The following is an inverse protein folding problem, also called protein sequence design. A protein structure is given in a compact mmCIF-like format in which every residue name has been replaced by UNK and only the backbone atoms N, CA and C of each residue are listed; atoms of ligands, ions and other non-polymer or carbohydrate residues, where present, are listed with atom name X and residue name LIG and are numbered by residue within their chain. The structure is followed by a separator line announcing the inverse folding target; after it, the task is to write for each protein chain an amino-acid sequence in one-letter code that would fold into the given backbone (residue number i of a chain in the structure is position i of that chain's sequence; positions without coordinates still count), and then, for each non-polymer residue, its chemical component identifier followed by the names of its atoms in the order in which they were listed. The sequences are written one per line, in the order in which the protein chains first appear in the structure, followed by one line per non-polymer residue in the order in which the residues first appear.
data_IF_639309274338
#
_entry.id   IF_639309274338
#
_cell.length_a   1.000
_cell.length_b   1.000
_cell.length_c   1.000
_cell.angle_alpha   90.00
_cell.angle_beta   90.00
_cell.angle_gamma   90.00
#
_symmetry.space_group_name_H-M   'P 1'
#
loop_
_entity.id
_entity.type
_entity.pdbx_description
1 polymer ?
#
# COMPACT_ATOMS: atom_id res chain seq x y z
N UNK A 1 -26.71 16.95 11.93
CA UNK A 1 -26.88 15.58 11.32
C UNK A 1 -25.28 15.18 11.36
N UNK A 2 -24.83 14.58 12.63
CA UNK A 2 -23.78 13.55 12.22
C UNK A 2 -23.65 13.15 11.38
N UNK A 3 -22.19 13.43 10.70
CA UNK A 3 -22.17 12.79 9.65
C UNK A 3 -21.68 11.39 9.51
N UNK A 4 -23.20 10.37 8.89
CA UNK A 4 -22.75 9.32 8.79
C UNK A 4 -21.58 9.01 8.24
N UNK A 5 -20.74 7.61 9.04
CA UNK A 5 -19.40 7.18 9.35
C UNK A 5 -19.89 6.03 7.59
N UNK A 6 -18.80 6.40 6.50
CA UNK A 6 -18.72 5.62 5.51
C UNK A 6 -18.04 4.42 5.78
N UNK A 7 -18.84 3.42 6.10
CA UNK A 7 -18.27 1.58 6.03
C UNK A 7 -17.49 1.38 4.77
N UNK A 8 -18.43 1.69 3.39
CA UNK A 8 -17.65 1.10 2.50
C UNK A 8 -16.00 1.13 2.43
N UNK A 9 -15.53 2.29 2.79
CA UNK A 9 -13.65 2.58 2.60
C UNK A 9 -13.49 2.13 3.70
N UNK A 10 -13.63 1.61 5.15
CA UNK A 10 -13.68 0.98 5.93
C UNK A 10 -13.70 -0.73 5.47
N UNK A 11 -14.94 -1.25 5.24
CA UNK A 11 -14.40 -2.30 4.52
C UNK A 11 -13.34 -2.89 2.95
N UNK A 12 -13.47 -1.57 2.26
CA UNK A 12 -12.43 -1.50 1.16
C UNK A 12 -10.96 -2.07 2.06
N UNK A 13 -10.64 -0.86 2.86
CA UNK A 13 -9.08 -0.99 3.26
C UNK A 13 -9.07 -2.28 3.76
N UNK A 14 -10.27 -3.08 4.71
CA UNK A 14 -9.68 -4.17 5.32
C UNK A 14 -9.32 -5.26 4.34
N UNK A 15 -10.60 -5.05 2.94
CA UNK A 15 -9.74 -6.08 2.18
C UNK A 15 -8.47 -6.03 1.69
N UNK A 16 -7.78 -4.64 1.44
CA UNK A 16 -6.46 -4.30 0.74
C UNK A 16 -5.89 -4.52 1.93
N UNK A 17 -5.66 -4.73 3.23
CA UNK A 17 -5.05 -4.94 4.24
C UNK A 17 -4.63 -6.46 4.88
N UNK A 18 -5.74 -7.07 4.32
CA UNK A 18 -5.49 -8.80 4.27
C UNK A 18 -4.44 -8.55 3.21
N UNK A 19 -4.81 -7.95 1.91
CA UNK A 19 -4.01 -8.49 0.75
C UNK A 19 -2.67 -7.83 0.94
N UNK A 20 -2.07 -6.73 1.53
CA UNK A 20 -1.07 -6.49 2.11
C UNK A 20 -0.38 -7.82 3.23
N UNK A 21 -0.78 -8.02 3.68
CA UNK A 21 -0.38 -9.20 4.87
C UNK A 21 -0.28 -10.40 4.02
N UNK A 22 -0.79 -11.21 3.12
CA UNK A 22 -0.87 -11.72 1.96
C UNK A 22 0.24 -11.78 1.45
N UNK A 23 0.59 -10.62 0.80
CA UNK A 23 0.82 -10.38 -0.60
C UNK A 23 2.59 -10.40 0.27
N UNK A 24 2.87 -9.86 1.55
CA UNK A 24 4.18 -9.90 2.04
C UNK A 24 4.68 -11.26 2.63
N UNK A 25 3.91 -12.39 3.38
CA UNK A 25 4.21 -13.59 2.99
C UNK A 25 4.09 -14.71 2.32
N UNK A 26 3.66 -14.36 1.00
CA UNK A 26 4.19 -14.74 -0.49
C UNK A 26 5.73 -14.10 -0.36
N UNK A 27 5.76 -12.70 -0.32
CA UNK A 27 7.07 -12.36 -0.66
C UNK A 27 8.36 -13.31 -0.75
N UNK A 28 8.62 -13.98 0.14
CA UNK A 28 9.61 -14.83 0.50
C UNK A 28 9.95 -15.85 -0.52
N UNK A 29 8.54 -16.19 -1.40
CA UNK A 29 8.57 -17.48 -2.06
C UNK A 29 8.67 -16.56 -3.63
N UNK A 30 10.02 -17.42 -4.33
CA UNK A 30 10.95 -16.89 -5.26
C UNK A 30 11.02 -18.30 -6.25
N UNK A 31 11.53 -18.31 -7.37
CA UNK A 31 12.17 -18.95 -8.32
C UNK A 31 11.05 -19.01 -9.53
N UNK A 32 10.90 -20.12 -9.75
CA UNK A 32 9.98 -20.89 -10.28
C UNK A 32 8.79 -21.22 -10.31
N UNK A 33 8.10 -21.30 -8.54
CA UNK A 33 6.89 -21.36 -8.16
C UNK A 33 6.13 -20.79 -8.66
N UNK A 34 4.90 -21.21 -8.91
CA UNK A 34 3.54 -20.83 -9.32
C UNK A 34 3.00 -19.71 -8.97
N UNK A 35 3.52 -19.47 -7.19
CA UNK A 35 3.04 -18.71 -6.46
C UNK A 35 3.86 -16.81 -6.32
N UNK A 36 4.74 -17.04 -7.37
CA UNK A 36 5.52 -15.92 -8.06
C UNK A 36 4.39 -14.93 -9.02
N UNK A 37 3.45 -15.53 -9.63
CA UNK A 37 2.55 -15.01 -10.21
C UNK A 37 1.34 -14.19 -9.56
N UNK A 38 0.96 -15.24 -8.50
CA UNK A 38 0.16 -14.80 -7.47
C UNK A 38 0.31 -13.48 -6.72
N UNK A 39 1.74 -13.55 -6.06
CA UNK A 39 1.82 -12.31 -5.32
C UNK A 39 1.76 -11.39 -6.69
N UNK A 40 2.75 -11.30 -7.19
CA UNK A 40 2.82 -10.46 -8.72
C UNK A 40 1.69 -9.86 -9.13
N UNK A 41 0.41 -10.62 -9.30
CA UNK A 41 -1.26 -9.75 -9.24
C UNK A 41 -1.34 -9.56 -8.44
N UNK A 42 -1.40 -10.00 -7.03
CA UNK A 42 -1.72 -8.69 -5.90
C UNK A 42 -0.73 -7.53 -6.03
N UNK A 43 0.43 -7.29 -6.17
CA UNK A 43 0.90 -6.41 -6.17
C UNK A 43 0.87 -5.41 -7.12
N UNK A 44 0.12 -5.62 -8.48
CA UNK A 44 -0.66 -4.80 -9.48
C UNK A 44 -1.34 -4.15 -9.06
N UNK A 45 -2.43 -4.26 -8.09
CA UNK A 45 -3.26 -3.64 -7.78
C UNK A 45 -3.55 -2.93 -6.04
N UNK A 46 -3.04 -3.88 -5.25
CA UNK A 46 -3.31 -3.54 -3.68
C UNK A 46 -2.61 -2.30 -3.05
N UNK A 47 -1.66 -1.87 -3.68
CA UNK A 47 -0.76 -0.85 -3.38
C UNK A 47 -1.43 0.53 -3.70
N UNK A 48 -1.38 0.59 -5.29
CA UNK A 48 -2.31 1.62 -6.09
C UNK A 48 -3.52 1.66 -5.96
N UNK A 49 -4.64 0.57 -5.32
CA UNK A 49 -6.07 1.22 -4.25
C UNK A 49 -5.51 1.64 -3.08
N UNK A 50 -4.99 1.17 -2.64
CA UNK A 50 -4.67 1.48 -0.58
C UNK A 50 -4.18 3.32 -0.49
N UNK A 51 -3.19 2.99 -1.60
CA UNK A 51 -2.82 5.11 -1.98
C UNK A 51 -3.70 5.59 -2.35
N UNK A 52 -4.76 5.40 -3.75
CA UNK A 52 -6.15 6.28 -3.84
C UNK A 52 -6.68 6.30 -2.85
N UNK A 53 -7.46 5.35 -1.72
CA UNK A 53 -7.91 5.58 -0.80
C UNK A 53 -7.51 6.69 0.22
N UNK A 54 -5.90 6.36 0.25
CA UNK A 54 -5.59 7.19 1.46
C UNK A 54 -5.57 8.62 0.66
N UNK A 55 -5.09 8.74 -0.44
CA UNK A 55 -5.63 10.46 -1.48
C UNK A 55 -6.72 10.45 -0.96
N UNK A 56 -7.67 9.91 -0.71
CA UNK A 56 -8.98 9.94 -0.90
C UNK A 56 -9.01 10.62 0.20
N UNK A 57 -8.74 10.51 1.56
CA UNK A 57 -8.90 10.80 2.52
C UNK A 57 -8.16 11.73 3.60
N UNK A 58 -6.55 12.13 2.08
CA UNK A 58 -6.33 12.98 2.54
C UNK A 58 -6.11 14.69 2.18
N UNK A 59 -7.70 15.02 1.50
CA UNK A 59 -8.91 16.43 1.97
C UNK A 59 -8.71 16.76 3.32
N UNK A 60 -8.25 16.02 4.26
CA UNK A 60 -8.87 16.40 6.05
C UNK A 60 -7.53 17.09 6.09
N UNK A 61 -6.23 16.79 5.92
CA UNK A 61 -4.71 17.56 6.41
C UNK A 61 -4.68 19.07 6.31
N UNK A 62 -5.41 19.74 5.13
CA UNK A 62 -5.73 20.63 4.90
C UNK A 62 -6.91 21.39 4.76
N UNK A 63 -7.16 21.59 6.20
CA UNK A 63 -8.71 22.11 6.07
C UNK A 63 -9.14 23.71 6.69
N UNK A 64 -9.83 24.51 6.39
CA UNK A 64 -10.24 25.53 6.74
C UNK A 64 -8.86 26.68 6.60
N UNK A 65 -7.77 26.58 5.73
CA UNK A 65 -6.50 27.11 5.86
C UNK A 65 -5.31 26.64 7.08
N UNK A 66 -5.67 25.77 8.14
CA UNK A 66 -4.91 24.90 8.57
C UNK A 66 -4.67 23.48 8.13
N UNK A 67 -3.20 23.68 8.40
CA UNK A 67 -2.32 22.30 7.91
C UNK A 67 -2.28 21.28 8.98
N UNK A 68 -2.60 20.09 9.09
CA UNK A 68 -2.55 19.43 10.09
C UNK A 68 -1.34 18.40 10.41
N UNK A 69 -0.41 19.51 11.05
CA UNK A 69 0.85 19.11 11.37
C UNK A 69 0.67 17.89 12.44
N UNK A 70 -0.30 17.82 13.12
CA UNK A 70 -0.46 16.60 14.33
C UNK A 70 -0.35 15.06 13.38
N UNK A 71 -1.05 15.22 12.46
CA UNK A 71 -1.23 13.60 11.47
C UNK A 71 0.25 13.44 10.74
N UNK A 72 0.81 14.71 10.50
CA UNK A 72 2.61 14.16 9.74
C UNK A 72 3.45 13.96 10.79
N UNK A 73 3.06 14.57 11.83
CA UNK A 73 3.94 14.49 13.39
C UNK A 73 3.62 12.54 14.06
N UNK A 74 2.48 12.44 13.60
CA UNK A 74 2.08 10.90 13.87
C UNK A 74 2.40 10.20 12.94
N UNK A 75 2.99 10.04 11.67
CA UNK A 75 3.17 9.47 10.61
C UNK A 75 4.84 9.14 10.45
N UNK A 76 5.57 10.09 11.00
CA UNK A 76 6.60 10.47 11.14
C UNK A 76 7.12 9.68 12.07
N UNK A 77 6.59 9.57 13.19
CA UNK A 77 6.58 8.65 14.44
C UNK A 77 6.18 7.01 14.35
N UNK A 78 5.33 6.72 13.73
CA UNK A 78 5.37 5.96 13.48
C UNK A 78 6.10 4.91 12.65
N UNK A 79 6.61 5.99 11.31
CA UNK A 79 7.68 5.31 10.39
C UNK A 79 9.07 5.50 10.94
N UNK A 80 9.80 5.91 11.82
CA UNK A 80 10.70 5.62 12.75
C UNK A 80 10.69 4.26 13.87
N UNK A 81 9.28 4.44 14.00
CA UNK A 81 9.29 3.29 15.22
C UNK A 81 9.05 1.92 14.38
N UNK A 82 8.87 1.77 12.98
CA UNK A 82 8.61 1.07 12.31
C UNK A 82 9.84 0.70 11.83
N UNK A 83 10.68 1.34 11.15
CA UNK A 83 12.25 1.22 10.82
C UNK A 83 12.84 0.24 12.34
N UNK A 84 12.92 1.05 13.08
CA UNK A 84 13.32 0.67 14.66
C UNK A 84 13.11 -0.38 14.66
N UNK A 85 11.71 -1.24 14.65
CA UNK A 85 11.53 -2.25 15.41
C UNK A 85 11.75 -3.64 13.77
N UNK A 86 11.66 -3.09 13.09
CA UNK A 86 12.27 -4.05 12.14
C UNK A 86 13.95 -4.07 11.87
N UNK A 87 14.35 -3.29 12.15
CA UNK A 87 15.94 -3.40 12.50
C UNK A 87 16.46 -4.47 13.62
N UNK A 88 15.59 -3.93 14.83
CA UNK A 88 15.55 -4.98 16.16
C UNK A 88 15.52 -6.35 15.66
N UNK A 89 14.19 -6.44 14.96
CA UNK A 89 13.99 -8.18 14.49
C UNK A 89 15.47 -8.74 13.73
N UNK A 90 16.32 -8.33 13.18
CA UNK A 90 17.05 -8.13 11.66
C UNK A 90 18.62 -8.17 12.97
N UNK A 91 19.03 -7.61 13.50
CA UNK A 91 20.00 -7.72 14.34
C UNK A 91 19.50 -9.05 15.57
N UNK A 92 18.32 -9.10 16.13
CA UNK A 92 18.00 -10.46 17.17
C UNK A 92 18.13 -11.58 16.57
N UNK A 93 17.98 -11.56 15.00
CA UNK A 93 17.92 -12.79 13.85
C UNK A 93 19.80 -13.17 13.64
N UNK A 94 20.46 -12.07 13.74
CA UNK A 94 21.76 -12.15 13.62
C UNK A 94 22.45 -11.73 11.90
N UNK A 95 21.30 -11.19 11.03
CA UNK A 95 21.37 -11.04 9.94
C UNK A 95 21.97 -9.98 9.77
N UNK A 96 22.20 -8.49 10.73
CA UNK A 96 22.40 -7.44 10.23
C UNK A 96 23.03 -6.83 11.64
N UNK A 97 24.53 -6.03 11.61
CA UNK A 97 24.80 -5.62 12.99
C UNK A 97 23.30 -4.24 13.09
N UNK A 98 23.15 -3.87 14.68
CA UNK A 98 22.09 -2.74 14.47
C UNK A 98 23.19 -1.27 14.36
N UNK A 99 24.30 -1.21 14.01
CA UNK A 99 24.81 0.00 13.52
C UNK A 99 24.73 0.67 11.91
N UNK A 100 24.01 0.33 10.63
CA UNK A 100 23.55 -0.08 9.98
C UNK A 100 22.09 1.11 9.40
N UNK A 101 21.94 1.55 10.23
CA UNK A 101 20.17 2.24 10.33
C UNK A 101 19.86 3.09 9.32
N UNK A 102 19.76 2.83 7.84
CA UNK A 102 19.58 3.70 6.84
C UNK A 102 18.04 4.12 6.63
N UNK A 103 17.68 5.42 7.47
CA UNK A 103 16.30 5.48 7.64
C UNK A 103 15.33 6.60 5.92
N UNK A 104 16.23 6.56 5.27
CA UNK A 104 16.45 6.83 3.73
C UNK A 104 16.16 5.21 2.65
N UNK A 105 16.73 4.75 3.01
CA UNK A 105 16.49 3.45 2.16
C UNK A 105 15.82 2.51 2.50
N UNK A 106 14.79 2.47 2.47
CA UNK A 106 13.52 1.19 2.65
C UNK A 106 13.09 1.04 1.47
N UNK A 107 13.34 -0.47 1.01
CA UNK A 107 12.86 -1.50 0.28
C UNK A 107 12.00 -2.10 0.68
N UNK A 108 11.17 -2.01 2.23
CA UNK A 108 10.32 -2.98 2.93
C UNK A 108 9.15 -2.20 3.40
N UNK A 109 8.21 -2.86 3.77
CA UNK A 109 7.06 -2.25 4.08
C UNK A 109 6.95 -0.60 4.39
N UNK A 110 8.29 -0.25 5.48
CA UNK A 110 7.73 1.30 6.22
C UNK A 110 7.78 2.57 4.68
N UNK A 111 8.04 2.29 3.26
CA UNK A 111 8.18 2.54 2.07
C UNK A 111 6.88 3.65 2.17
N UNK A 112 5.97 3.14 2.47
CA UNK A 112 4.57 3.62 2.26
C UNK A 112 4.32 4.87 3.31
N UNK A 113 4.58 4.76 4.35
CA UNK A 113 4.36 5.53 5.35
C UNK A 113 5.39 6.50 4.87
N UNK A 114 6.47 6.44 4.52
CA UNK A 114 7.52 7.61 3.88
C UNK A 114 6.24 8.35 2.89
N UNK A 115 6.79 7.48 1.73
CA UNK A 115 5.88 8.30 0.44
C UNK A 115 4.12 9.34 0.94
N UNK A 116 3.76 8.42 2.74
CA UNK A 116 2.33 9.17 2.48
C UNK A 116 2.40 10.33 3.42
N UNK A 117 4.02 10.66 4.04
CA UNK A 117 4.30 11.97 4.17
C UNK A 117 4.76 13.01 3.30
N UNK A 118 5.35 12.28 2.61
CA UNK A 118 5.91 13.24 1.21
C UNK A 118 4.35 13.84 0.29
N UNK A 119 3.78 12.81 -0.08
CA UNK A 119 2.47 13.28 -0.28
C UNK A 119 1.69 14.03 0.42
N UNK A 120 1.79 14.02 1.94
CA UNK A 120 1.12 14.99 2.57
C UNK A 120 1.67 16.43 2.20
N UNK A 121 2.92 16.53 2.17
CA UNK A 121 3.43 17.64 2.23
C UNK A 121 3.46 18.49 0.93
N UNK A 122 3.03 17.62 -0.15
CA UNK A 122 2.43 18.08 -1.87
C UNK A 122 1.40 18.57 -2.02
N UNK A 123 0.47 18.48 -0.66
CA UNK A 123 -1.03 19.14 -0.70
C UNK A 123 -1.07 20.27 -0.96
N UNK A 124 -0.44 21.54 -0.17
CA UNK A 124 -0.84 22.86 -0.33
C UNK A 124 -0.51 23.35 -1.45
N UNK A 125 0.50 22.81 -2.17
CA UNK A 125 0.60 23.33 -3.84
C UNK A 125 -0.10 22.62 -4.51
N UNK A 126 -0.56 21.83 -4.71
CA UNK A 126 -1.19 20.79 -5.57
C UNK A 126 -3.05 21.04 -5.47
N UNK A 127 -3.60 21.59 -4.01
CA UNK A 127 -4.77 21.69 -4.33
C UNK A 127 -5.86 23.07 -4.68
N UNK A 128 -4.48 23.63 -5.51
CA UNK A 128 -5.21 25.00 -6.01
C UNK A 128 -5.34 24.71 -7.37
N UNK A 129 -4.23 23.63 -8.22
CA UNK A 129 -4.36 23.06 -9.20
C UNK A 129 -5.37 22.46 -9.34
N UNK A 130 -6.11 22.40 -11.17
CA UNK A 130 -6.77 21.52 -11.41
C UNK A 130 -6.39 20.45 -11.54
N UNK A 131 -7.15 19.24 -11.54
CA UNK A 131 -7.16 17.94 -11.38
C UNK A 131 -6.41 17.27 -12.48
N UNK A 132 -6.73 17.79 -13.69
CA UNK A 132 -6.18 17.07 -14.76
C UNK A 132 -4.28 17.05 -15.19
N UNK A 133 -4.20 18.34 -15.05
CA UNK A 133 -2.42 18.72 -15.06
C UNK A 133 -2.25 17.95 -14.20
N UNK A 134 -2.33 17.77 -13.18
CA UNK A 134 -1.69 17.32 -12.10
C UNK A 134 -1.64 16.35 -11.97
N UNK A 135 -2.96 15.69 -12.39
CA UNK A 135 -2.74 13.82 -13.29
C UNK A 135 -1.91 13.54 -14.17
N UNK A 136 -1.74 14.38 -15.10
CA UNK A 136 -1.07 14.28 -16.38
C UNK A 136 0.12 14.21 -16.45
N UNK A 137 0.74 15.53 -15.60
CA UNK A 137 2.44 15.83 -15.05
C UNK A 137 2.96 14.28 -13.67
N UNK A 138 2.03 13.69 -13.07
CA UNK A 138 2.55 13.00 -12.17
C UNK A 138 2.62 11.18 -13.44
N UNK A 139 1.64 11.27 -13.95
CA UNK A 139 1.97 10.08 -15.07
C UNK A 139 3.25 10.71 -16.12
N UNK A 140 3.51 11.40 -16.48
CA UNK A 140 5.04 11.15 -17.23
C UNK A 140 5.82 11.67 -16.09
N UNK A 141 5.58 12.02 -15.09
CA UNK A 141 7.15 11.81 -13.76
C UNK A 141 7.34 10.33 -13.97
N UNK A 142 5.88 9.00 -13.02
CA UNK A 142 6.12 8.31 -13.06
C UNK A 142 6.42 7.48 -14.45
N UNK A 143 6.19 7.93 -15.36
CA UNK A 143 7.10 7.29 -16.88
C UNK A 143 8.05 7.31 -16.80
N UNK A 144 8.66 8.72 -16.30
CA UNK A 144 10.53 8.74 -16.43
C UNK A 144 11.58 8.39 -15.36
N UNK A 145 10.35 8.37 -14.39
CA UNK A 145 11.50 7.59 -13.18
C UNK A 145 12.42 6.32 -13.19
N UNK A 146 11.91 5.19 -13.86
CA UNK A 146 12.66 4.37 -14.50
C UNK A 146 13.55 4.64 -14.45
N UNK A 147 14.44 5.74 -15.64
CA UNK A 147 15.53 5.97 -16.82
C UNK A 147 16.41 6.60 -15.19
N UNK A 148 15.98 6.44 -13.86
CA UNK A 148 16.88 7.15 -13.20
C UNK A 148 17.65 6.15 -12.28
N UNK A 149 19.27 5.72 -11.97
CA UNK A 149 19.89 4.51 -11.45
C UNK A 149 19.63 4.49 -10.18
N UNK A 150 19.98 5.43 -9.72
CA UNK A 150 19.39 5.38 -7.76
C UNK A 150 18.48 5.80 -7.27
N UNK A 151 17.07 5.59 -8.02
CA UNK A 151 16.23 5.83 -7.67
C UNK A 151 15.01 5.35 -7.06
N UNK A 152 15.22 3.83 -7.19
CA UNK A 152 14.62 2.44 -6.90
C UNK A 152 14.90 2.54 -4.95
N UNK A 153 15.85 2.61 -4.46
CA UNK A 153 15.56 2.43 -2.54
C UNK A 153 15.66 3.58 -2.14
N UNK A 154 17.06 4.70 -2.78
CA UNK A 154 17.44 5.97 -2.45
C UNK A 154 15.77 6.99 -2.24
N UNK A 155 15.00 7.07 -0.66
CA UNK A 155 13.85 7.96 -0.48
C UNK A 155 12.71 7.16 -1.10
N UNK A 156 12.64 5.81 -1.71
CA UNK A 156 11.91 5.36 -2.23
C UNK A 156 11.44 6.16 -3.63
N UNK A 157 12.11 6.94 -3.85
CA UNK A 157 11.41 7.74 -5.04
C UNK A 157 11.20 7.50 -6.06
N UNK A 158 11.21 6.09 -6.82
CA UNK A 158 10.82 5.75 -7.49
C UNK A 158 9.28 5.48 -7.65
N UNK A 159 9.09 4.87 -6.15
CA UNK A 159 7.99 4.44 -5.60
C UNK A 159 6.73 5.54 -5.82
N UNK A 160 7.10 6.57 -4.85
CA UNK A 160 6.46 7.86 -4.57
C UNK A 160 6.23 8.39 -5.60
N UNK A 161 6.42 8.41 -6.98
CA UNK A 161 6.71 8.98 -8.49
C UNK A 161 5.49 7.95 -8.97
N UNK A 162 5.68 6.63 -8.77
CA UNK A 162 5.03 5.89 -9.90
C UNK A 162 3.30 5.49 -9.25
N UNK A 163 3.33 5.29 -7.79
CA UNK A 163 2.21 5.41 -7.18
C UNK A 163 1.90 6.81 -6.57
N UNK A 164 2.32 8.22 -6.95
CA UNK A 164 1.66 9.14 -7.40
C UNK A 164 0.45 9.59 -8.10
N UNK A 165 0.23 9.36 -9.21
CA UNK A 165 -1.00 9.51 -9.99
C UNK A 165 -2.01 8.63 -9.37
N UNK A 166 -1.99 7.53 -8.85
CA UNK A 166 -3.06 6.76 -8.24
C UNK A 166 -3.34 7.70 -6.44
N UNK A 167 -2.44 8.30 -5.81
CA UNK A 167 -2.60 9.25 -4.35
C UNK A 167 -3.26 10.77 -5.11
N UNK A 168 -2.92 10.80 -6.34
CA UNK A 168 -3.46 12.62 -6.03
C UNK A 168 -5.32 11.97 -7.29
N UNK A 169 -5.11 10.68 -7.93
CA UNK A 169 -6.69 10.26 -8.25
C UNK A 169 -7.69 10.37 -7.15
N UNK A 170 -7.14 9.71 -6.16
CA UNK A 170 -7.36 10.13 -4.84
C UNK A 170 -8.22 10.96 -4.74
N UNK A 171 -7.18 11.91 -4.19
CA UNK A 171 -7.09 12.97 -3.69
C UNK A 171 -8.19 14.03 -4.12
N UNK A 172 -8.44 13.88 -5.47
CA UNK A 172 -9.48 14.93 -6.28
C UNK A 172 -10.98 13.72 -6.35
N UNK A 173 -10.82 12.45 -5.98
CA UNK A 173 -11.83 11.96 -5.92
C UNK A 173 -12.95 12.47 -5.53
N UNK A 174 -14.10 12.89 -5.37
CA UNK A 174 -15.38 12.94 -4.95
C UNK A 174 -16.40 12.20 -4.32
N UNK A 175 -17.09 11.88 -3.49
CA UNK A 175 -18.22 11.04 -3.40
C UNK A 175 -18.76 10.88 -4.18
N UNK A 176 -19.99 12.23 -4.79
CA UNK A 176 -20.92 11.86 -6.17
C UNK A 176 -20.19 11.35 -7.47
N UNK A 177 -18.88 11.44 -7.54
CA UNK A 177 -18.13 11.05 -8.57
C UNK A 177 -17.79 9.84 -8.51
N UNK A 178 -17.24 9.46 -7.23
CA UNK A 178 -17.35 7.67 -7.19
C UNK A 178 -18.35 6.43 -7.31
N UNK A 179 -19.73 7.67 -6.48
CA UNK A 179 -20.54 6.39 -6.45
C UNK A 179 -21.21 6.84 -8.28
N UNK A 180 -21.07 7.67 -9.10
CA UNK A 180 -20.65 7.85 -10.69
C UNK A 180 -20.03 6.32 -11.14
N UNK A 181 -18.69 6.52 -10.87
CA UNK A 181 -17.73 5.36 -11.35
C UNK A 181 -18.15 4.05 -10.84
N UNK A 182 -19.01 4.06 -9.58
CA UNK A 182 -19.67 2.49 -8.97
C UNK A 182 -20.88 2.36 -9.55
N UNK A 183 -21.40 2.73 -10.50
CA UNK A 183 -22.95 2.49 -11.37
C UNK A 183 -23.30 1.04 -11.72
N UNK A 184 -23.49 0.28 -11.74
CA UNK A 184 -24.28 -1.37 -12.30
C UNK A 184 -24.08 -1.47 -13.55
N UNK A 185 -24.12 -0.04 -14.42
CA UNK A 185 -23.58 -0.33 -15.79
C UNK A 185 -22.51 -0.57 -15.67
N UNK A 186 -21.62 0.50 -15.63
CA UNK A 186 -19.79 0.17 -15.23
C UNK A 186 -19.46 -1.19 -14.82
N UNK A 187 -19.90 -1.98 -14.05
CA UNK A 187 -19.94 -3.15 -13.43
C UNK A 187 -19.64 -3.98 -14.64
N UNK A 188 -20.59 -3.99 -15.73
CA UNK A 188 -21.23 -5.07 -16.73
C UNK A 188 -19.39 -5.48 -17.72
N UNK A 189 -18.81 -4.21 -17.54
CA UNK A 189 -17.53 -3.81 -18.79
C UNK A 189 -16.50 -4.05 -17.79
N UNK A 190 -16.40 -3.13 -16.68
CA UNK A 190 -15.40 -2.69 -15.89
C UNK A 190 -14.73 -4.45 -14.80
N UNK A 191 -15.81 -5.40 -14.49
CA UNK A 191 -15.37 -6.80 -14.19
C UNK A 191 -14.67 -7.70 -15.13
N UNK A 192 -15.21 -7.85 -16.17
CA UNK A 192 -15.09 -8.56 -17.42
C UNK A 192 -13.47 -8.64 -17.86
N UNK A 193 -13.60 -7.01 -17.72
CA UNK A 193 -12.21 -6.64 -18.32
C UNK A 193 -11.29 -6.67 -17.09
N UNK A 194 -11.09 -6.19 -15.83
CA UNK A 194 -10.16 -6.93 -15.25
C UNK A 194 -10.32 -8.27 -14.70
N UNK A 195 -11.12 -8.92 -14.92
CA UNK A 195 -10.82 -10.57 -14.98
C UNK A 195 -9.97 -11.15 -16.01
N UNK A 196 -10.39 -10.55 -17.55
CA UNK A 196 -9.45 -11.10 -18.36
C UNK A 196 -7.72 -10.94 -18.13
N UNK A 197 -7.69 -9.61 -17.71
CA UNK A 197 -6.47 -9.28 -17.25
C UNK A 197 -5.99 -9.87 -16.32
N UNK A 198 -6.72 -10.38 -15.15
CA UNK A 198 -5.76 -11.38 -14.07
C UNK A 198 -5.87 -12.64 -14.64
N UNK A 199 -6.55 -13.09 -15.46
CA UNK A 199 -6.38 -14.50 -16.39
C UNK A 199 -5.39 -14.34 -17.37
N UNK A 200 -4.78 -13.04 -17.90
CA UNK A 200 -3.49 -12.98 -18.93
C UNK A 200 -2.47 -13.21 -17.58
N UNK A 201 -2.31 -12.31 -16.73
CA UNK A 201 -1.55 -12.55 -15.92
C UNK A 201 -1.19 -14.09 -15.21
N UNK A 202 -2.54 -14.72 -15.35
CA UNK A 202 -1.88 -15.89 -14.17
C UNK A 202 -1.27 -16.89 -15.13
N UNK A 203 -1.81 -16.60 -16.67
CA UNK A 203 -1.83 -17.61 -17.79
C UNK A 203 -0.24 -17.37 -17.96
N UNK A 204 -0.34 -16.44 -18.41
CA UNK A 204 1.04 -15.57 -19.21
C UNK A 204 2.38 -15.08 -18.13
N UNK A 205 1.90 -14.97 -17.13
CA UNK A 205 2.74 -14.29 -15.65
C UNK A 205 4.55 -15.01 -15.99
N UNK A 206 3.90 -15.85 -15.78
CA UNK A 206 5.78 -17.07 -15.83
C UNK A 206 6.51 -16.84 -17.11
N UNK A 207 5.86 -16.06 -18.05
CA UNK A 207 6.94 -15.89 -19.18
C UNK A 207 7.52 -14.27 -19.43
N UNK A 208 6.40 -13.61 -18.29
CA UNK A 208 6.73 -11.85 -18.40
C UNK A 208 7.05 -11.82 -16.94
N UNK A 209 8.70 -12.54 -16.84
CA UNK A 209 9.39 -12.09 -15.59
C UNK A 209 9.71 -10.85 -14.84
N UNK A 210 10.60 -10.46 -15.99
CA UNK A 210 11.05 -9.22 -15.95
C UNK A 210 9.84 -7.80 -15.92
N UNK A 211 9.12 -8.22 -16.61
CA UNK A 211 8.19 -6.88 -16.68
C UNK A 211 6.90 -7.24 -15.85
N UNK A 212 6.67 -8.12 -15.32
CA UNK A 212 5.67 -8.62 -14.02
C UNK A 212 7.22 -8.56 -12.89
N UNK A 213 8.08 -8.33 -13.00
CA UNK A 213 8.80 -7.70 -11.96
C UNK A 213 8.62 -6.21 -11.75
N UNK A 214 8.26 -5.50 -12.66
CA UNK A 214 8.32 -3.86 -12.40
C UNK A 214 6.91 -3.40 -11.01
N UNK A 215 6.23 -4.31 -10.93
CA UNK A 215 4.69 -3.85 -10.25
C UNK A 215 5.53 -3.99 -8.67
N UNK A 216 6.82 -3.95 -8.16
CA UNK A 216 7.76 -3.63 -6.96
C UNK A 216 7.69 -2.36 -7.20
N UNK A 217 7.84 -1.60 -8.45
CA UNK A 217 7.79 -0.05 -8.10
C UNK A 217 9.11 0.31 -8.31
N UNK A 218 10.31 -0.32 -7.56
CA UNK A 218 11.90 -0.05 -7.24
C UNK A 218 13.10 -0.52 -8.33
N UNK A 219 12.46 -1.28 -9.66
CA UNK A 219 13.21 -1.57 -10.79
C UNK A 219 13.29 -0.41 -11.69
N UNK A 220 15.23 0.08 -11.62
CA UNK A 220 14.97 0.92 -13.15
C UNK A 220 15.18 0.63 -14.56
N UNK A 221 14.75 0.92 -15.45
CA UNK A 221 14.66 0.52 -16.61
C UNK A 221 15.80 -0.09 -17.18
N UNK A 222 16.78 0.32 -16.58
CA UNK A 222 18.21 -0.18 -16.89
C UNK A 222 18.93 -1.70 -16.94
N UNK A 223 17.92 -2.15 -15.61
CA UNK A 223 17.81 -3.86 -15.30
C UNK A 223 16.71 -4.49 -16.82
N UNK A 224 16.07 -3.88 -17.31
CA UNK A 224 14.83 -4.65 -17.82
C UNK A 224 16.02 -5.05 -19.12
N UNK A 225 15.36 -6.33 -20.30
CA UNK A 225 16.15 -6.95 -20.98
C UNK A 225 16.07 -5.78 -22.24
N UNK A 226 15.09 -5.22 -22.12
CA UNK A 226 14.59 -4.01 -22.82
C UNK A 226 14.62 -3.03 -22.82
N UNK A 227 15.32 -2.02 -22.49
CA UNK A 227 14.94 -0.44 -21.50
C UNK A 227 14.09 0.67 -22.07
N UNK A 228 13.72 0.39 -23.58
CA UNK A 228 12.85 1.39 -24.29
C UNK A 228 11.16 0.88 -24.24
N UNK A 229 11.27 -0.22 -23.79
CA UNK A 229 9.66 -0.80 -23.44
C UNK A 229 9.23 -0.66 -21.77
N UNK A 230 10.33 -0.15 -21.14
CA UNK A 230 9.73 -0.15 -19.69
C UNK A 230 8.81 0.87 -19.39
N UNK A 231 8.81 1.76 -20.19
CA UNK A 231 7.68 3.07 -19.95
C UNK A 231 6.55 2.30 -20.32
N UNK A 232 6.42 2.02 -21.55
CA UNK A 232 5.30 1.28 -22.12
C UNK A 232 4.28 0.19 -21.44
N UNK A 233 5.72 -0.74 -20.45
CA UNK A 233 5.28 -1.89 -19.44
C UNK A 233 4.83 -1.19 -18.23
N UNK A 234 5.34 -0.03 -17.56
CA UNK A 234 4.93 0.63 -16.91
C UNK A 234 3.57 1.20 -16.64
N UNK A 235 3.18 2.17 -18.19
CA UNK A 235 2.33 1.80 -18.67
C UNK A 235 1.05 1.31 -18.33
N UNK A 236 1.14 0.01 -18.76
CA UNK A 236 0.13 -1.09 -19.10
C UNK A 236 0.02 -1.93 -17.78
N UNK A 237 0.75 -1.75 -16.84
CA UNK A 237 0.76 -2.08 -15.14
C UNK A 237 -0.03 -1.11 -14.61
N UNK A 238 -0.02 0.19 -14.89
CA UNK A 238 -0.89 1.46 -14.32
C UNK A 238 -2.30 1.04 -14.83
N UNK A 239 -2.61 0.78 -16.20
CA UNK A 239 -3.74 0.74 -16.55
C UNK A 239 -4.31 -0.33 -16.10
N UNK A 240 -3.83 -1.72 -15.58
CA UNK A 240 -4.47 -2.83 -14.97
C UNK A 240 -4.71 -2.45 -12.94
N UNK A 241 -3.66 -1.82 -13.08
CA UNK A 241 -4.02 -1.67 -11.56
C UNK A 241 -5.42 -0.33 -11.34
N UNK A 242 -5.40 0.12 -12.64
CA UNK A 242 -6.81 1.05 -12.40
C UNK A 242 -7.53 0.62 -12.41
N UNK A 243 -7.80 -0.72 -13.63
CA UNK A 243 -8.93 -1.27 -14.26
C UNK A 243 -9.48 -2.68 -12.98
N UNK A 244 -8.16 -2.84 -12.26
CA UNK A 244 -8.53 -4.16 -11.27
C UNK A 244 -9.20 -3.70 -10.11
N UNK A 245 -8.12 -2.59 -9.18
CA UNK A 245 -8.77 -1.52 -8.40
C UNK A 245 -10.50 -1.29 -8.51
N UNK A 246 -10.84 -0.75 -10.06
CA UNK A 246 -12.14 -0.53 -10.22
C UNK A 246 -12.87 -1.40 -10.07
N UNK A 247 -12.62 -2.75 -10.35
CA UNK A 247 -13.29 -3.88 -10.54
C UNK A 247 -13.27 -4.38 -8.94
N UNK A 248 -12.33 -4.65 -8.18
CA UNK A 248 -12.65 -5.05 -6.98
C UNK A 248 -13.42 -4.06 -5.89
N UNK A 249 -13.69 -2.51 -5.90
CA UNK A 249 -14.58 -1.62 -5.56
C UNK A 249 -15.94 -1.81 -5.52
N UNK A 250 -16.41 -2.66 -6.89
CA UNK A 250 -17.84 -3.28 -7.10
C UNK A 250 -18.30 -3.98 -6.18
N UNK A 251 -17.29 -5.05 -5.46
CA UNK A 251 -17.75 -6.15 -4.52
C UNK A 251 -17.31 -6.08 -3.23
N UNK A 252 -17.17 -4.60 -2.67
CA UNK A 252 -17.01 -3.85 -1.21
C UNK A 252 -18.31 -4.31 -1.21
N UNK A 253 -18.64 -4.50 0.18
CA UNK A 253 -19.99 -4.06 1.28
C UNK A 253 -20.20 -2.39 1.32
N UNK A 254 -21.31 -1.69 1.33
CA UNK A 254 -21.20 -1.01 1.88
C UNK A 254 -21.62 -0.63 3.11
N UNK A 255 -22.35 -1.58 3.74
CA UNK A 255 -22.64 -1.66 4.81
C UNK A 255 -21.57 -1.88 6.34
N UNK A 256 -22.16 -1.61 7.40
CA UNK A 256 -21.32 -2.49 8.45
C UNK A 256 -21.38 -3.89 8.41
N UNK A 257 -19.93 -4.31 8.52
CA UNK A 257 -19.72 -5.79 8.39
C UNK A 257 -18.44 -5.83 9.46
N UNK A 258 -18.46 -7.30 9.50
CA UNK A 258 -17.25 -7.26 10.85
C UNK A 258 -15.68 -7.05 9.63
N UNK A 259 -15.43 -6.97 8.66
CA UNK A 259 -14.42 -6.83 8.10
C UNK A 259 -14.33 -5.28 8.02
N UNK A 260 -15.65 -4.33 8.58
CA UNK A 260 -15.18 -2.32 8.41
C UNK A 260 -14.41 -2.31 10.20
N UNK A 261 -14.93 -3.73 11.01
CA UNK A 261 -13.55 -3.60 12.00
C UNK A 261 -11.95 -3.27 12.04
N UNK A 262 -12.24 -4.11 11.32
CA UNK A 262 -10.60 -4.87 10.76
C UNK A 262 -10.18 -2.57 10.01
N UNK A 263 -10.62 -2.74 9.32
CA UNK A 263 -10.48 -1.86 8.14
C UNK A 263 -10.51 -0.35 8.71
N UNK A 264 -10.51 -0.35 10.45
CA UNK A 264 -10.69 0.65 11.38
C UNK A 264 -9.17 0.92 11.66
N UNK A 265 -8.45 -0.31 11.62
CA UNK A 265 -7.53 -0.54 12.75
C UNK A 265 -6.06 -1.17 11.55
N UNK A 266 -6.00 -0.42 10.56
CA UNK A 266 -5.05 -1.16 9.56
C UNK A 266 -3.95 -0.96 9.81
N UNK A 267 -3.46 0.22 11.09
CA UNK A 267 -1.96 0.61 10.91
C UNK A 267 -1.56 0.06 11.77
N UNK A 268 -1.93 -0.59 13.34
CA UNK A 268 -1.43 -1.68 14.16
C UNK A 268 -1.16 -2.97 13.05
N UNK A 269 -2.40 -3.40 12.69
CA UNK A 269 -2.09 -4.41 11.69
C UNK A 269 -1.20 -4.45 11.13
N UNK A 270 -0.69 -3.04 10.06
CA UNK A 270 -0.28 -3.09 9.03
C UNK A 270 1.75 -2.94 9.79
N UNK A 271 1.73 -2.47 10.41
CA UNK A 271 3.05 -2.29 11.15
C UNK A 271 3.55 -3.99 11.70
N UNK A 272 2.79 -4.33 12.56
CA UNK A 272 3.14 -5.43 13.57
C UNK A 272 3.26 -6.90 12.25
N UNK A 273 2.24 -7.14 11.58
CA UNK A 273 2.36 -8.22 10.58
C UNK A 273 3.76 -8.58 10.25
N UNK A 274 4.14 -7.08 9.58
CA UNK A 274 5.87 -7.33 8.66
C UNK A 274 6.98 -7.90 9.94
N UNK A 275 7.23 -7.52 10.89
CA UNK A 275 7.45 -8.14 12.46
C UNK A 275 7.85 -9.92 12.49
N UNK A 276 5.99 -10.21 12.67
CA UNK A 276 5.53 -12.17 12.34
C UNK A 276 6.36 -12.66 11.17
N UNK A 277 5.90 -12.09 10.12
CA UNK A 277 6.63 -12.36 8.75
C UNK A 277 8.29 -12.18 8.66
N UNK A 278 8.70 -11.41 9.29
CA UNK A 278 10.38 -11.60 8.82
C UNK A 278 11.16 -12.66 10.34
N UNK A 279 10.11 -12.65 11.49
CA UNK A 279 10.67 -14.26 12.25
C UNK A 279 10.53 -15.37 11.88
N UNK A 280 9.42 -15.31 10.79
CA UNK A 280 9.00 -16.86 10.17
C UNK A 280 9.93 -17.19 9.30
N UNK A 281 10.43 -16.26 8.66
CA UNK A 281 11.42 -15.98 7.57
C UNK A 281 12.58 -16.49 7.75
N UNK A 282 12.56 -15.79 8.96
CA UNK A 282 13.70 -16.21 9.88
C UNK A 282 14.26 -17.51 10.36
N UNK A 283 13.09 -18.18 10.82
CA UNK A 283 13.24 -19.63 11.26
C UNK A 283 12.98 -20.63 10.11
N UNK A 284 13.50 -20.25 8.98
CA UNK A 284 13.42 -21.33 7.68
C UNK A 284 11.90 -21.89 7.46
N UNK A 285 11.00 -21.53 7.48
CA UNK A 285 10.06 -21.92 7.43
C UNK A 285 9.52 -21.94 5.83
N UNK A 286 10.07 -20.82 5.67
CA UNK A 286 9.51 -20.93 4.05
C UNK A 286 10.42 -21.76 3.02
N UNK A 287 11.63 -22.24 3.37
CA UNK A 287 12.14 -23.28 2.89
C UNK A 287 11.34 -24.42 2.68
N UNK A 288 10.29 -25.02 3.69
CA UNK A 288 9.37 -25.95 3.49
C UNK A 288 8.06 -25.60 2.73
N UNK A 289 7.80 -24.32 3.19
CA UNK A 289 6.42 -24.15 2.05
C UNK A 289 6.87 -23.90 0.79
N UNK A 290 8.10 -23.62 0.62
CA UNK A 290 8.17 -23.40 -1.38
C UNK A 290 8.19 -24.78 -1.98
N UNK A 291 8.17 -26.10 -1.01
CA UNK A 291 8.24 -27.27 -1.95
C UNK A 291 6.47 -27.40 -1.81
N UNK A 292 5.42 -26.99 -1.33
CA UNK A 292 4.32 -27.61 -1.41
C UNK A 292 3.30 -27.18 -2.30
N UNK A 293 4.14 -26.55 -3.17
CA UNK A 293 3.14 -25.61 -4.46
C UNK A 293 1.79 -24.79 -4.04
N UNK A 294 0.31 -25.32 -4.39
CA UNK A 294 -0.48 -24.52 -4.16
C UNK A 294 -1.25 -24.63 -3.13
N UNK A 295 -0.87 -26.14 -2.21
CA UNK A 295 -0.95 -26.11 -0.69
C UNK A 295 -0.66 -24.74 0.27
N UNK A 296 0.62 -24.52 0.03
CA UNK A 296 1.21 -23.08 0.46
C UNK A 296 0.33 -22.26 0.55
N UNK A 297 -0.19 -22.26 -0.43
CA UNK A 297 -1.19 -20.94 -0.95
C UNK A 297 -2.20 -20.72 0.32
N UNK A 298 -2.85 -22.15 0.54
CA UNK A 298 -3.67 -22.62 1.50
C UNK A 298 -3.17 -21.60 3.13
N UNK A 299 -2.23 -22.31 3.50
CA UNK A 299 -1.33 -22.35 4.34
C UNK A 299 -1.22 -20.94 4.51
N UNK A 300 -1.08 -19.86 3.85
CA UNK A 300 -0.55 -18.75 3.59
C UNK A 300 -1.72 -17.84 4.10
N UNK A 301 -2.56 -18.20 3.48
CA UNK A 301 -3.92 -17.89 4.05
C UNK A 301 -4.63 -17.43 5.23
N UNK A 302 -4.71 -18.95 5.48
CA UNK A 302 -5.15 -18.97 6.90
C UNK A 302 -3.94 -18.42 7.61
N UNK A 303 -3.02 -18.67 7.93
CA UNK A 303 -1.60 -17.92 8.39
C UNK A 303 -2.17 -16.28 8.44
N UNK A 304 -2.63 -15.81 7.56
CA UNK A 304 -2.60 -14.16 7.01
C UNK A 304 -3.86 -13.74 8.25
N UNK A 305 -5.13 -15.08 7.68
CA UNK A 305 -6.31 -14.36 8.23
C UNK A 305 -6.33 -14.73 10.23
N UNK A 306 -5.17 -15.32 10.36
CA UNK A 306 -5.37 -15.75 11.94
C UNK A 306 -3.96 -14.56 12.56
N UNK A 307 -3.12 -14.35 11.69
CA UNK A 307 -2.42 -12.94 12.34
C UNK A 307 -3.24 -11.68 12.28
N UNK A 308 -4.11 -11.28 11.20
CA UNK A 308 -5.30 -10.19 11.50
C UNK A 308 -5.89 -10.17 12.51
N UNK A 309 -6.82 -11.72 12.76
CA UNK A 309 -7.41 -11.86 13.82
C UNK A 309 -6.67 -11.84 15.22
N UNK A 310 -5.65 -11.96 15.11
CA UNK A 310 -4.61 -11.76 16.74
C UNK A 310 -4.42 -10.07 16.47
N UNK A 311 -4.10 -9.62 15.23
CA UNK A 311 -3.54 -8.04 15.63
C UNK A 311 -4.88 -6.88 15.79
N UNK A 312 -6.16 -7.57 15.12
CA UNK A 312 -7.27 -6.34 15.31
C UNK A 312 -7.64 -6.76 16.83
N UNK A 313 -6.79 -7.29 17.86
CA UNK A 313 -7.26 -7.26 18.93
C UNK A 313 -7.41 -6.51 19.84
N UNK A 314 -8.32 -5.64 20.35
CA UNK A 314 -8.81 -4.36 21.18
C UNK A 314 -7.52 -3.76 21.94
N UNK A 315 -7.16 -4.56 22.83
CA UNK A 315 -5.24 -4.80 23.52
C UNK A 315 -4.62 -4.39 22.72
N UNK A 316 -4.28 -4.89 21.18
CA UNK A 316 -3.07 -4.98 20.86
C UNK A 316 -3.49 -3.48 19.88
N UNK A 317 -3.91 -3.35 19.53
CA UNK A 317 -5.06 -2.16 18.95
C UNK A 317 -4.60 -1.32 19.78
N UNK A 318 -4.92 -1.22 21.11
CA UNK A 318 -5.07 0.47 22.03
C UNK A 318 -3.44 0.06 22.31
N UNK A 319 -2.67 -0.58 22.72
CA UNK A 319 -1.15 -0.60 22.88
C UNK A 319 -0.44 0.30 21.57
N UNK A 320 -1.01 -0.22 20.69
CA UNK A 320 0.00 0.49 19.53
C UNK A 320 -0.46 1.65 19.21
N UNK A 321 -2.07 2.02 19.66
CA UNK A 321 -2.27 3.54 19.54
C UNK A 321 -1.82 4.42 20.23
N UNK A 322 -1.55 3.60 21.53
CA UNK A 322 -1.04 4.59 22.86
C UNK A 322 0.37 4.80 22.65
N UNK A 323 1.00 3.78 21.76
CA UNK A 323 2.44 4.19 21.66
C UNK A 323 2.69 5.53 20.81
N UNK A 324 1.46 5.34 19.38
CA UNK A 324 1.60 5.74 18.42
C UNK A 324 1.30 7.67 19.00
N UNK A 325 0.22 7.38 19.81
CA UNK A 325 -0.29 8.74 20.48
C UNK A 325 1.16 10.00 20.24
N UNK A 326 0.36 11.09 19.99
CA UNK A 326 1.39 12.16 20.30
C UNK A 326 0.95 12.69 21.57
N UNK A 327 1.77 12.53 22.46
CA UNK A 327 1.63 13.13 23.89
C UNK A 327 2.06 14.56 24.08
N UNK A 328 1.29 15.27 24.68
CA UNK A 328 1.42 16.73 24.80
C UNK A 328 3.24 16.69 25.44
N UNK A 329 3.90 17.49 24.66
CA UNK A 329 4.89 18.35 25.42
C UNK A 329 3.74 19.71 26.02
N UNK A 330 4.32 18.95 27.52
CA UNK A 330 3.68 20.16 28.58
C UNK A 330 3.98 21.60 28.31
N UNK A 331 2.32 22.33 28.01
CA UNK A 331 2.49 23.68 27.59
C UNK A 331 1.07 24.22 26.07
N UNK A 332 0.55 23.23 25.77
CA UNK A 332 -0.92 23.89 25.27
C UNK A 332 -1.95 23.55 25.59
N UNK A 333 -2.69 24.87 25.82
CA UNK A 333 -4.03 24.97 26.23
C UNK A 333 -5.11 23.86 25.82
N UNK A 334 -6.27 23.61 26.58
CA UNK A 334 -7.13 22.95 26.12
C UNK A 334 -8.45 23.42 25.32
N UNK A 335 -8.07 24.51 24.79
CA UNK A 335 -9.56 24.94 24.16
C UNK A 335 -9.78 24.70 22.35
N UNK A 336 -9.16 23.63 22.04
CA UNK A 336 -9.28 23.30 20.67
C UNK A 336 -9.41 21.86 20.32
N UNK A 337 -10.20 21.15 21.51
CA UNK A 337 -10.55 19.67 21.35
C UNK A 337 -11.91 19.70 21.23
N UNK A 338 -12.64 20.62 20.48
CA UNK A 338 -14.35 20.31 19.28
C UNK A 338 -13.81 20.79 18.12
N UNK A 339 -13.78 20.29 17.00
CA UNK A 339 -13.85 19.77 15.80
C UNK A 339 -12.91 18.73 15.06
#
# INVERSE_FOLDING_TARGET
MTKERDYFFDNLKAVLIFLVVLGHFLLPIHGDNPLVVVKRLIYIFHMPLFVFVSGYFAKKIYKNGQYNFKKILYLIKAYVLFVIAIQIVYAICGFEDFVEINFFSQSGAPWYLFAMIVWYLTIPLIRRCRPLPVIIVNIGLALVAGYFKNVGDFLCLSRILVFGPFFYIGYYMEQPVLEKALRPSYRRLVVPAAASICAVVLLFGGKMKDELGMVYENIPYHELDHMMEGPFVRFSLMGAAFLISWAIMFFVPREKTKLSFIGQNTMPIYMLHRILRDVLMFAGIYDYLGEWGWFTLFVLICLSISVIYILVNPKVVENVNNILALHKFKGMSKKQLRT
#
